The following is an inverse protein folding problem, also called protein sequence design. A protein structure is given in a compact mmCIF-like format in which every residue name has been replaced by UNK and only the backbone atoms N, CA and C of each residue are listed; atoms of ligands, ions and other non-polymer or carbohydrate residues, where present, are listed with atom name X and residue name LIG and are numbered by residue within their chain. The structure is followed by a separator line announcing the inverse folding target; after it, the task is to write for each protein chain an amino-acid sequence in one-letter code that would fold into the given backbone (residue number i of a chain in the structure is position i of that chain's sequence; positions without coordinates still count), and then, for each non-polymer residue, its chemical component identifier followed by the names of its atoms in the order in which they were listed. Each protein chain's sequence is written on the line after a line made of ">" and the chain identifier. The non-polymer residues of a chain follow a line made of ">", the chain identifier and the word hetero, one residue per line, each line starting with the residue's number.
data_IF_457611307461
#
_entry.id   IF_457611307461
#
_cell.length_a   1.000
_cell.length_b   1.000
_cell.length_c   1.000
_cell.angle_alpha   90.00
_cell.angle_beta   90.00
_cell.angle_gamma   90.00
#
_symmetry.space_group_name_H-M   'P 1'
#
loop_
_entity.id
_entity.type
_entity.pdbx_description
1 polymer ?
#
# COMPACT_ATOMS: atom_id res chain seq x y z
N UNK A 1 -0.93 -6.25 -37.94
CA UNK A 1 -0.62 -5.76 -36.83
C UNK A 1 -1.73 -5.90 -35.28
N UNK A 2 -1.64 -6.66 -35.09
CA UNK A 2 -2.41 -6.93 -33.69
C UNK A 2 -2.03 -5.90 -32.45
N UNK A 3 -2.74 -4.90 -32.35
CA UNK A 3 -2.79 -3.43 -31.91
C UNK A 3 -2.54 -4.22 -30.49
N UNK A 4 -1.78 -3.67 -29.06
CA UNK A 4 -1.41 -4.42 -27.94
C UNK A 4 -2.90 -4.47 -27.23
N UNK A 5 -3.98 -3.16 -27.42
CA UNK A 5 -5.53 -2.77 -27.30
C UNK A 5 -6.08 -3.73 -27.61
N UNK A 6 -6.00 -4.07 -28.87
CA UNK A 6 -6.35 -5.47 -29.45
C UNK A 6 -6.57 -6.97 -29.06
N UNK A 7 -5.09 -7.25 -28.39
CA UNK A 7 -4.82 -8.42 -27.62
C UNK A 7 -5.46 -8.63 -26.16
N UNK A 8 -5.61 -6.90 -25.61
CA UNK A 8 -5.80 -6.44 -24.16
C UNK A 8 -7.74 -7.36 -24.46
N UNK A 9 -8.25 -6.30 -25.28
CA UNK A 9 -9.65 -6.38 -25.37
C UNK A 9 -10.34 -7.68 -25.98
N UNK A 10 -9.33 -8.59 -26.74
CA UNK A 10 -9.71 -10.05 -26.71
C UNK A 10 -9.64 -10.80 -25.28
N UNK A 11 -8.75 -10.93 -24.68
CA UNK A 11 -8.34 -11.35 -23.62
C UNK A 11 -9.13 -11.20 -22.66
N UNK A 12 -9.12 -9.84 -22.29
CA UNK A 12 -9.57 -9.86 -20.42
C UNK A 12 -11.41 -8.94 -20.98
N UNK A 13 -11.37 -8.15 -21.76
CA UNK A 13 -12.80 -7.17 -22.00
C UNK A 13 -13.88 -7.77 -22.77
N UNK A 14 -13.22 -8.63 -23.79
CA UNK A 14 -14.41 -8.72 -24.85
C UNK A 14 -15.61 -10.37 -24.16
N UNK A 15 -15.32 -10.89 -23.32
CA UNK A 15 -15.71 -12.15 -22.14
C UNK A 15 -16.16 -11.58 -21.00
N UNK A 16 -17.66 -11.14 -20.77
CA UNK A 16 -18.43 -11.03 -19.46
C UNK A 16 -17.89 -11.29 -18.29
N UNK A 17 -17.63 -12.65 -17.91
CA UNK A 17 -16.95 -13.42 -17.25
C UNK A 17 -15.55 -13.50 -16.82
N UNK A 18 -14.59 -13.45 -18.00
CA UNK A 18 -13.73 -13.09 -17.43
C UNK A 18 -13.37 -11.63 -17.55
N UNK A 19 -14.09 -10.88 -17.64
CA UNK A 19 -14.17 -9.68 -17.45
C UNK A 19 -14.72 -9.09 -16.11
N UNK A 20 -15.52 -9.81 -15.47
CA UNK A 20 -15.72 -9.07 -14.30
C UNK A 20 -14.62 -10.09 -13.18
N UNK A 21 -14.22 -11.37 -13.48
CA UNK A 21 -12.78 -11.75 -12.73
C UNK A 21 -11.82 -10.66 -13.00
N UNK A 22 -11.84 -10.15 -13.85
CA UNK A 22 -10.16 -9.01 -13.72
C UNK A 22 -10.80 -7.82 -12.99
N UNK A 23 -11.44 -7.59 -13.55
CA UNK A 23 -12.27 -6.39 -12.22
C UNK A 23 -11.86 -6.53 -10.42
N UNK A 24 -12.58 -7.57 -10.35
CA UNK A 24 -12.24 -8.51 -9.38
C UNK A 24 -10.84 -8.66 -8.41
N UNK A 25 -10.51 -9.18 -9.28
CA UNK A 25 -8.44 -9.49 -9.36
C UNK A 25 -7.74 -8.34 -9.08
N UNK A 26 -8.36 -7.44 -9.93
CA UNK A 26 -7.55 -6.14 -10.22
C UNK A 26 -7.63 -5.54 -8.91
N UNK A 27 -8.69 -5.14 -8.68
CA UNK A 27 -9.05 -4.66 -7.21
C UNK A 27 -8.60 -4.95 -5.94
N UNK A 28 -8.44 -6.45 -5.61
CA UNK A 28 -7.72 -6.64 -4.72
C UNK A 28 -5.86 -6.43 -5.02
N UNK A 29 -5.33 -7.05 -6.11
CA UNK A 29 -4.26 -6.55 -6.55
C UNK A 29 -4.13 -4.77 -6.82
N UNK A 30 -4.73 -4.44 -6.89
CA UNK A 30 -4.57 -2.77 -6.81
C UNK A 30 -4.37 -2.38 -5.38
N UNK A 31 -5.64 -2.71 -4.49
CA UNK A 31 -5.35 -1.89 -3.23
C UNK A 31 -3.96 -2.59 -2.79
N UNK A 32 -3.36 -3.63 -2.82
CA UNK A 32 -3.04 -4.15 -2.16
C UNK A 32 -1.35 -3.32 -2.06
N UNK A 33 -1.06 -3.32 -3.74
CA UNK A 33 -0.06 -2.60 -4.08
C UNK A 33 0.13 -1.00 -3.62
N UNK A 34 -1.41 -0.56 -4.14
CA UNK A 34 -1.56 0.97 -3.60
C UNK A 34 -1.24 1.51 -2.20
N UNK A 35 -2.06 0.37 -0.98
CA UNK A 35 -1.25 0.89 0.12
C UNK A 35 -0.12 0.44 0.67
N UNK A 36 1.02 -0.40 0.32
CA UNK A 36 1.66 -0.61 0.00
C UNK A 36 2.75 0.51 -0.25
N UNK A 37 2.42 0.95 -1.63
CA UNK A 37 3.27 1.98 -2.04
C UNK A 37 3.15 3.23 -1.47
N UNK A 38 2.15 3.67 -1.30
CA UNK A 38 1.49 5.02 -0.62
C UNK A 38 1.69 5.25 0.88
N UNK A 39 1.70 4.25 1.33
CA UNK A 39 2.32 3.81 2.66
C UNK A 39 3.91 3.87 3.00
N UNK A 40 4.74 3.45 1.92
CA UNK A 40 6.04 4.17 1.63
C UNK A 40 6.52 5.08 1.33
N UNK A 41 5.86 6.02 0.06
CA UNK A 41 5.99 6.84 0.28
C UNK A 41 6.04 7.96 1.17
N UNK A 42 4.93 7.78 1.91
CA UNK A 42 4.23 8.57 3.17
C UNK A 42 5.05 8.95 4.26
N UNK A 43 5.81 7.62 4.74
CA UNK A 43 6.52 6.98 4.98
C UNK A 43 8.02 7.54 4.90
N UNK A 44 8.81 8.15 3.72
CA UNK A 44 9.50 8.63 3.17
C UNK A 44 10.09 9.89 3.65
N UNK A 45 8.38 10.42 2.88
CA UNK A 45 8.39 11.99 3.10
C UNK A 45 8.39 12.58 4.55
N UNK A 46 7.87 11.87 5.31
CA UNK A 46 8.27 12.31 7.00
C UNK A 46 8.70 11.23 7.54
N UNK A 47 9.17 10.49 7.06
CA UNK A 47 10.63 10.37 8.54
C UNK A 47 11.05 11.19 9.17
N UNK A 48 11.23 10.81 10.57
CA UNK A 48 11.80 11.09 11.67
C UNK A 48 10.62 12.30 12.39
N UNK A 49 9.59 12.20 11.59
CA UNK A 49 8.01 12.99 12.08
C UNK A 49 7.52 12.23 12.75
N UNK A 50 6.87 10.75 12.08
CA UNK A 50 6.27 10.08 12.80
C UNK A 50 6.12 9.53 13.95
N UNK A 51 4.81 8.81 14.41
CA UNK A 51 4.90 8.60 15.92
C UNK A 51 5.86 7.12 16.33
N UNK A 52 6.10 6.33 14.75
CA UNK A 52 6.66 4.90 14.77
C UNK A 52 8.20 5.53 14.88
N UNK A 53 8.66 6.92 14.59
CA UNK A 53 10.32 6.92 14.31
C UNK A 53 10.38 7.76 15.63
N UNK A 54 9.69 7.97 16.37
CA UNK A 54 10.19 9.04 17.48
C UNK A 54 9.39 8.40 19.22
N UNK A 55 8.44 7.10 18.89
CA UNK A 55 8.01 6.49 20.17
C UNK A 55 9.06 6.27 21.24
N UNK A 56 10.30 5.75 20.96
CA UNK A 56 11.51 5.25 21.86
C UNK A 56 11.63 6.25 22.30
N UNK A 57 11.67 7.76 22.23
CA UNK A 57 12.02 8.54 23.06
C UNK A 57 11.34 9.20 24.24
N UNK A 58 9.74 8.31 24.23
CA UNK A 58 9.01 8.72 25.14
C UNK A 58 8.81 7.61 26.31
N UNK A 59 9.22 6.47 25.56
CA UNK A 59 8.46 5.24 26.02
C UNK A 59 10.28 5.07 27.46
N UNK A 60 11.03 5.20 26.89
CA UNK A 60 12.51 5.64 27.76
C UNK A 60 12.57 6.79 28.53
N UNK A 61 12.13 7.83 27.91
CA UNK A 61 11.71 8.88 29.36
C UNK A 61 10.79 8.59 30.29
N UNK A 62 9.85 7.79 29.69
CA UNK A 62 8.35 7.18 31.40
C UNK A 62 9.24 6.26 31.87
N UNK A 63 10.02 5.05 31.91
CA UNK A 63 10.88 4.07 32.19
C UNK A 63 11.90 4.70 33.22
N UNK A 64 12.56 5.78 33.03
CA UNK A 64 13.20 6.66 33.75
C UNK A 64 12.77 7.53 34.67
N UNK A 65 11.50 7.97 34.69
CA UNK A 65 10.57 8.73 34.93
C UNK A 65 9.89 8.22 36.31
N UNK A 66 9.94 6.70 36.05
CA UNK A 66 8.99 5.49 37.02
C UNK A 66 10.62 4.87 37.74
N UNK A 67 11.82 4.76 37.51
CA UNK A 67 12.87 4.30 37.81
C UNK A 67 13.51 5.69 39.41
N UNK A 68 13.36 6.77 39.04
CA UNK A 68 13.73 8.00 39.65
C UNK A 68 12.57 8.29 40.98
N UNK A 69 11.51 7.55 41.09
CA UNK A 69 10.31 7.40 41.74
C UNK A 69 10.47 6.58 43.01
#
# INVERSE_FOLDING_TARGET
>A
MSSIFGTIYNGLIKRNTVFLGTVFFSAFALEIAFDTTSNKIWDSVNRGRQWKDIKYRYLEKAESEDDDE
#
